data_IF_240536714496
#
_entry.id   IF_240536714496
#
_cell.length_a   1.000
_cell.length_b   1.000
_cell.length_c   1.000
_cell.angle_alpha   90.00
_cell.angle_beta   90.00
_cell.angle_gamma   90.00
#
_symmetry.space_group_name_H-M   'P 1'
#
loop_
_entity.id
_entity.type
_entity.pdbx_description
1 polymer ?
#
# COMPACT_ATOMS: atom_id res chain seq x y z
N UNK A 1 49.95 -9.30 4.82
CA UNK A 1 49.21 -8.20 4.53
C UNK A 1 47.59 -9.06 3.24
N UNK A 2 46.79 -9.39 3.87
CA UNK A 2 45.74 -9.91 2.85
C UNK A 2 45.43 -8.86 1.71
N UNK A 3 45.55 -9.20 0.19
CA UNK A 3 45.00 -8.04 -0.19
C UNK A 3 43.93 -7.68 -0.21
N UNK A 4 43.29 -6.61 -0.14
CA UNK A 4 41.91 -6.19 0.18
C UNK A 4 40.82 -6.22 -1.09
N UNK A 5 40.64 -7.02 -1.86
CA UNK A 5 39.93 -7.73 -3.06
C UNK A 5 39.24 -6.07 -3.54
N UNK A 6 38.79 -5.73 -4.08
CA UNK A 6 37.88 -4.51 -4.58
C UNK A 6 36.53 -5.72 -4.52
N UNK A 7 35.59 -5.11 -3.74
CA UNK A 7 34.34 -5.77 -4.00
C UNK A 7 33.30 -5.04 -4.69
N UNK A 8 32.91 -5.11 -5.30
CA UNK A 8 32.17 -4.97 -6.58
C UNK A 8 30.87 -3.99 -5.58
N UNK A 9 30.25 -4.02 -4.22
CA UNK A 9 29.77 -3.14 -2.99
C UNK A 9 30.29 -2.18 -3.27
N UNK A 10 31.36 -1.41 -2.84
CA UNK A 10 32.59 -0.73 -2.46
C UNK A 10 32.02 0.61 -3.73
N UNK A 11 31.62 -0.14 -4.68
CA UNK A 11 31.31 0.72 -6.34
C UNK A 11 29.83 1.85 -6.29
N UNK A 12 28.92 0.95 -5.15
CA UNK A 12 27.85 1.41 -5.02
C UNK A 12 27.55 2.11 -3.49
N UNK A 13 26.68 3.71 -3.44
CA UNK A 13 26.85 4.46 -2.15
C UNK A 13 26.03 3.38 -1.47
N UNK A 14 26.71 3.19 -0.06
CA UNK A 14 25.78 2.16 0.84
C UNK A 14 24.75 2.78 1.61
N UNK A 15 24.82 4.32 1.46
CA UNK A 15 23.80 5.06 1.87
C UNK A 15 22.85 5.53 0.47
N UNK A 16 21.36 5.05 0.36
CA UNK A 16 20.81 5.55 -0.22
C UNK A 16 19.52 6.13 0.37
N UNK A 17 18.67 7.48 0.13
CA UNK A 17 17.76 7.68 -0.03
C UNK A 17 16.06 7.38 -0.04
N UNK A 18 15.63 6.77 0.67
CA UNK A 18 14.48 6.64 1.02
C UNK A 18 13.25 7.74 -0.55
N UNK A 19 12.34 7.37 -1.34
CA UNK A 19 12.21 8.20 -2.25
C UNK A 19 10.48 8.40 -1.42
N UNK A 20 9.86 8.15 -0.51
CA UNK A 20 9.16 8.39 0.21
C UNK A 20 9.43 9.30 2.01
N UNK A 21 10.26 9.06 2.85
CA UNK A 21 10.35 9.38 3.74
C UNK A 21 11.81 10.29 3.79
N UNK A 22 12.29 10.40 2.56
CA UNK A 22 13.60 11.08 2.43
C UNK A 22 15.00 10.59 2.81
N UNK A 23 14.65 10.18 4.40
CA UNK A 23 15.60 9.50 5.13
C UNK A 23 16.56 8.68 4.55
N UNK A 24 17.82 8.99 4.92
CA UNK A 24 19.04 7.96 4.52
C UNK A 24 19.31 6.69 5.23
N UNK A 25 18.83 5.85 4.36
CA UNK A 25 19.05 4.50 5.01
C UNK A 25 20.48 3.18 3.90
N UNK A 26 20.68 2.36 5.22
CA UNK A 26 21.36 1.21 4.20
C UNK A 26 20.85 0.72 2.80
N UNK A 27 21.37 0.50 1.84
CA UNK A 27 20.78 -0.32 0.70
C UNK A 27 20.21 -1.40 0.50
N UNK A 28 20.40 -2.22 2.04
CA UNK A 28 20.47 -3.40 2.29
C UNK A 28 18.97 -3.28 2.76
N UNK A 29 18.39 -2.21 3.66
CA UNK A 29 16.85 -2.01 3.99
C UNK A 29 15.85 -1.62 3.06
N UNK A 30 16.29 -1.53 1.76
CA UNK A 30 15.41 -0.93 0.90
C UNK A 30 15.13 -1.52 0.27
N UNK A 31 14.01 -1.55 -0.15
CA UNK A 31 13.06 -2.68 -1.34
C UNK A 31 13.78 -2.35 -2.57
N UNK A 32 13.22 -2.87 -3.41
CA UNK A 32 13.16 -2.55 -5.24
C UNK A 32 12.77 -1.19 -5.56
N UNK A 33 11.80 -0.53 -4.93
CA UNK A 33 11.28 1.15 -5.33
C UNK A 33 12.17 1.97 -4.04
N UNK A 34 13.40 1.67 -3.47
CA UNK A 34 14.02 2.01 -2.60
C UNK A 34 12.98 2.65 -1.80
N UNK A 35 12.32 2.12 -1.25
CA UNK A 35 11.14 2.64 0.00
C UNK A 35 11.38 1.35 1.46
N UNK A 36 11.96 2.01 2.19
CA UNK A 36 12.05 1.52 3.96
C UNK A 36 10.85 0.61 4.47
N UNK A 37 11.33 0.18 5.08
CA UNK A 37 10.13 -1.10 5.78
C UNK A 37 8.90 -0.40 6.72
N UNK A 38 9.16 1.08 6.69
CA UNK A 38 8.05 1.80 8.09
C UNK A 38 7.67 2.20 6.69
N UNK A 39 7.75 2.84 5.83
CA UNK A 39 7.33 3.37 4.40
C UNK A 39 6.11 2.30 3.49
N UNK A 40 6.77 0.88 3.33
CA UNK A 40 5.75 -0.23 3.09
C UNK A 40 4.93 -0.73 3.82
N UNK A 41 5.30 -0.51 5.83
CA UNK A 41 3.96 -0.53 6.54
C UNK A 41 2.99 0.17 6.29
N UNK A 42 3.47 1.20 6.15
CA UNK A 42 2.45 2.56 5.94
C UNK A 42 1.64 2.30 4.42
N UNK A 43 1.88 2.45 3.68
CA UNK A 43 1.59 1.96 2.55
C UNK A 43 0.63 0.95 2.14
N UNK A 44 0.78 -0.25 3.30
CA UNK A 44 0.14 -1.41 3.25
C UNK A 44 -1.49 -1.31 4.29
N UNK A 45 -1.06 -0.53 5.21
CA UNK A 45 -1.48 -0.25 6.06
C UNK A 45 -3.09 0.66 5.22
N UNK A 46 -2.57 1.62 4.70
CA UNK A 46 -3.69 2.54 3.76
C UNK A 46 -4.18 2.10 2.84
N UNK A 47 -3.44 0.85 2.15
CA UNK A 47 -4.19 -0.56 1.46
C UNK A 47 -5.24 -0.97 1.67
N UNK A 48 -5.01 -1.24 3.18
CA UNK A 48 -5.82 -2.66 3.75
C UNK A 48 -7.42 -1.82 3.81
N UNK A 49 -7.32 -0.17 4.33
CA UNK A 49 -8.67 0.43 4.70
C UNK A 49 -9.22 1.22 3.26
N UNK A 50 -8.38 1.29 2.10
CA UNK A 50 -8.89 1.25 0.79
C UNK A 50 -9.61 -0.16 0.12
N UNK A 51 -8.99 -0.92 0.86
CA UNK A 51 -9.91 -2.36 0.48
C UNK A 51 -11.00 -2.84 0.71
N UNK A 52 -10.75 -2.25 2.43
CA UNK A 52 -12.51 -1.98 2.58
C UNK A 52 -13.44 -1.57 2.06
N UNK A 53 -12.97 -0.14 1.98
CA UNK A 53 -13.76 0.88 1.11
C UNK A 53 -14.11 0.36 0.08
N UNK A 54 -13.68 -0.33 -0.37
CA UNK A 54 -13.82 -0.69 -1.92
C UNK A 54 -14.34 -1.70 -2.15
N UNK A 55 -14.04 -2.86 -1.37
CA UNK A 55 -15.19 -3.99 -1.04
C UNK A 55 -16.63 -3.43 -0.54
N UNK A 56 -17.11 -2.65 0.44
CA UNK A 56 -18.45 -1.60 0.92
C UNK A 56 -18.42 -1.39 -0.57
N UNK A 57 -18.57 -0.64 -1.09
CA UNK A 57 -18.83 0.20 -2.45
C UNK A 57 -19.25 -1.31 -3.49
N UNK A 58 -18.51 -2.19 -3.45
CA UNK A 58 -19.05 -3.01 -4.44
C UNK A 58 -20.02 -4.50 -3.78
N UNK A 59 -20.04 -4.55 -2.70
CA UNK A 59 -21.76 -5.12 -1.98
C UNK A 59 -22.54 -4.17 -2.05
N UNK A 60 -22.59 -3.08 -1.86
CA UNK A 60 -23.65 -2.19 -1.71
C UNK A 60 -24.62 -2.32 -3.36
N UNK A 61 -23.44 -2.27 -4.08
CA UNK A 61 -23.96 -2.03 -5.64
C UNK A 61 -24.61 -3.12 -6.09
N UNK A 62 -23.86 -4.53 -5.68
CA UNK A 62 -24.32 -6.07 -5.43
C UNK A 62 -26.22 -6.15 -4.74
N UNK A 63 -25.99 -5.36 -3.85
CA UNK A 63 -27.04 -5.24 -2.87
C UNK A 63 -28.65 -4.25 -3.34
N UNK A 64 -27.92 -3.03 -4.44
CA UNK A 64 -29.11 -2.52 -5.00
C UNK A 64 -29.38 -3.25 -6.25
N UNK A 65 -28.36 -3.74 -6.87
CA UNK A 65 -28.82 -4.68 -8.09
C UNK A 65 -29.51 -5.69 -7.87
N UNK A 66 -29.59 -6.29 -6.83
CA UNK A 66 -30.29 -7.77 -6.46
C UNK A 66 -31.75 -7.12 -6.34
N UNK A 67 -31.86 -6.64 -5.56
CA UNK A 67 -33.22 -5.40 -5.14
C UNK A 67 -33.55 -4.79 -6.44
N UNK A 68 -33.20 -4.13 -7.00
CA UNK A 68 -33.78 -3.53 -8.03
C UNK A 68 -34.30 -4.69 -9.65
N UNK A 69 -33.50 -5.64 -10.00
CA UNK A 69 -33.38 -6.26 -10.77
C UNK A 69 -34.20 -7.75 -10.63
N UNK A 70 -33.51 -7.80 -9.41
CA UNK A 70 -34.04 -9.56 -9.01
C UNK A 70 -34.90 -9.44 -8.27
N UNK A 71 -35.43 -8.57 -7.17
CA UNK A 71 -36.61 -8.69 -6.51
C UNK A 71 -36.52 -9.81 -5.45
N UNK A 72 -35.76 -9.89 -4.66
CA UNK A 72 -35.67 -11.29 -3.64
C UNK A 72 -36.72 -11.63 -3.56
N UNK A 73 -37.44 -12.81 -3.71
CA UNK A 73 -38.01 -13.98 -3.13
C UNK A 73 -37.82 -14.55 -1.73
N UNK A 74 -38.19 -14.53 -0.71
CA UNK A 74 -37.85 -14.41 0.77
C UNK A 74 -37.95 -15.87 0.84
N UNK A 75 -38.03 -16.53 0.39
CA UNK A 75 -37.55 -17.88 0.23
C UNK A 75 -36.52 -18.21 0.75
N UNK A 76 -35.31 -17.24 0.03
CA UNK A 76 -33.85 -18.07 0.16
C UNK A 76 -32.90 -16.58 0.91
N UNK A 77 -33.51 -15.94 1.94
CA UNK A 77 -32.86 -14.96 2.50
C UNK A 77 -31.44 -15.06 2.85
N UNK A 78 -31.26 -16.51 3.39
CA UNK A 78 -29.62 -16.62 3.98
C UNK A 78 -28.28 -16.95 2.72
N UNK A 79 -29.32 -17.27 1.28
CA UNK A 79 -28.44 -17.19 0.43
C UNK A 79 -27.90 -15.83 -0.56
N UNK A 80 -28.71 -15.06 -0.49
CA UNK A 80 -28.33 -13.55 -0.28
C UNK A 80 -27.62 -13.17 0.51
N UNK A 81 -27.65 -13.23 1.56
CA UNK A 81 -26.68 -12.72 2.54
C UNK A 81 -24.93 -13.25 2.43
N UNK A 82 -24.86 -15.05 1.85
CA UNK A 82 -23.63 -15.03 1.56
C UNK A 82 -23.29 -14.73 0.15
N UNK A 83 -23.57 -14.66 -0.37
CA UNK A 83 -23.67 -13.74 -1.86
C UNK A 83 -22.97 -12.42 -1.97
N UNK A 84 -23.90 -12.04 -0.80
CA UNK A 84 -23.34 -10.44 -0.56
C UNK A 84 -21.81 -10.34 0.45
N UNK A 85 -21.99 -11.00 1.45
CA UNK A 85 -20.61 -11.06 2.15
C UNK A 85 -19.41 -11.75 0.90
N UNK A 86 -19.86 -12.81 0.35
CA UNK A 86 -18.72 -13.33 -0.59
C UNK A 86 -18.13 -11.91 -1.55
N UNK A 87 -19.40 -11.34 -2.57
CA UNK A 87 -18.89 -10.22 -3.42
C UNK A 87 -18.26 -9.15 -2.27
N UNK A 88 -18.15 -8.84 -1.18
CA UNK A 88 -18.06 -7.76 -0.64
C UNK A 88 -16.34 -8.08 -0.11
N UNK A 89 -15.92 -9.43 0.43
CA UNK A 89 -14.71 -10.04 0.76
C UNK A 89 -13.94 -10.27 -0.26
N UNK A 90 -14.43 -10.65 -1.51
CA UNK A 90 -13.63 -10.57 -2.78
C UNK A 90 -12.95 -9.03 -3.58
N UNK A 91 -14.22 -8.52 -3.49
CA UNK A 91 -14.12 -6.95 -4.15
C UNK A 91 -12.95 -6.42 -3.08
N UNK A 92 -12.75 -6.55 -1.72
CA UNK A 92 -12.23 -5.85 -0.89
C UNK A 92 -10.86 -6.40 -0.96
N UNK A 93 -10.39 -7.36 -0.98
CA UNK A 93 -9.33 -8.50 -1.56
C UNK A 93 -8.47 -7.57 -3.14
N UNK A 94 -9.39 -7.52 -3.61
CA UNK A 94 -9.48 -7.05 -5.12
C UNK A 94 -9.02 -5.45 -5.32
N UNK A 95 -9.48 -4.86 -4.36
CA UNK A 95 -9.05 -3.37 -4.38
C UNK A 95 -8.05 -3.03 -3.20
N UNK A 96 -7.57 -4.01 -2.56
CA UNK A 96 -6.12 -3.92 -1.79
C UNK A 96 -5.05 -4.08 -2.81
N UNK A 97 -5.06 -5.16 -3.67
CA UNK A 97 -4.13 -5.57 -4.27
C UNK A 97 -4.18 -4.21 -5.63
N UNK A 98 -5.36 -3.86 -6.08
CA UNK A 98 -5.36 -2.62 -7.19
C UNK A 98 -4.62 -1.49 -6.09
N UNK A 99 -5.04 -1.15 -4.72
CA UNK A 99 -4.47 0.13 -3.89
C UNK A 99 -3.11 0.12 -4.11
N UNK A 100 -2.63 -1.24 -3.59
CA UNK A 100 -1.32 -1.55 -3.59
C UNK A 100 -0.21 -0.74 -4.56
N UNK A 101 -1.53 -1.31 -6.01
CA UNK A 101 -0.31 -1.35 -6.64
C UNK A 101 -0.39 0.33 -7.49
N UNK A 102 -1.65 0.61 -7.32
CA UNK A 102 -1.56 2.18 -7.54
C UNK A 102 -0.63 3.06 -6.67
N UNK A 103 -0.53 2.69 -5.31
CA UNK A 103 0.32 3.37 -4.79
C UNK A 103 1.95 2.93 -4.63
N UNK A 104 1.74 1.98 -5.21
CA UNK A 104 3.55 1.50 -6.14
C UNK A 104 3.92 2.12 -7.77
N UNK A 105 2.70 2.33 -8.77
CA UNK A 105 2.97 2.95 -9.60
C UNK A 105 2.87 4.73 -9.39
N UNK A 106 1.88 5.63 -8.38
CA UNK A 106 2.17 7.14 -7.98
C UNK A 106 3.04 6.95 -6.89
N UNK A 107 4.01 7.13 -7.68
CA UNK A 107 5.58 8.21 -6.44
C UNK A 107 5.54 9.21 -6.50
N UNK A 108 4.44 9.33 -5.44
CA UNK A 108 4.46 10.75 -5.44
C UNK A 108 5.69 10.92 -4.46
N UNK A 109 6.80 11.70 -5.01
CA UNK A 109 7.85 11.51 -4.44
C UNK A 109 7.96 13.45 -3.55
N UNK A 110 8.15 12.78 -2.47
CA UNK A 110 8.35 14.05 -1.16
C UNK A 110 6.96 14.21 -0.21
N UNK A 111 5.74 13.40 -0.66
CA UNK A 111 4.56 14.30 0.19
C UNK A 111 4.66 14.01 1.89
N UNK A 112 5.16 12.74 2.30
CA UNK A 112 5.83 12.48 3.74
C UNK A 112 6.99 13.03 4.33
N UNK A 113 7.62 14.04 3.36
CA UNK A 113 8.85 14.57 3.37
C UNK A 113 8.45 15.58 4.49
N UNK A 114 8.99 15.71 5.71
CA UNK A 114 8.84 16.64 6.82
C UNK A 114 10.80 17.01 6.78
N UNK A 115 10.93 18.77 6.61
CA UNK A 115 11.86 19.40 6.43
C UNK A 115 12.55 19.16 8.17
N UNK A 116 14.15 18.13 8.08
CA UNK A 116 15.15 18.51 8.87
C UNK A 116 14.42 19.94 9.47
N UNK A 117 14.04 20.24 11.09
CA UNK A 117 14.10 21.73 11.41
C UNK A 117 15.14 22.21 11.16
N UNK A 118 15.26 23.17 10.67
CA UNK A 118 16.58 24.08 10.86
C UNK A 118 17.08 24.48 12.33
N UNK A 119 18.43 24.01 12.70
CA UNK A 119 19.01 23.83 13.73
C UNK A 119 19.23 25.01 13.86
N UNK A 120 18.89 26.48 14.53
CA UNK A 120 18.81 27.63 14.71
C UNK A 120 20.57 27.98 14.62
N UNK A 121 21.17 28.32 13.85
CA UNK A 121 22.40 28.76 14.17
C UNK A 121 23.12 29.44 15.60
N UNK A 122 24.22 28.17 15.82
CA UNK A 122 24.84 28.44 16.63
C UNK A 122 25.99 29.24 16.20
N UNK A 123 25.71 30.57 16.65
CA UNK A 123 26.80 31.63 16.79
C UNK A 123 26.20 33.49 17.16
#
# INVERSE_FOLDING_TARGET
MKEDRPNWRDRYPDEVTCVRCLEVHDQMYLDRLLWCDRCRALARNRAGWWGWLGGWIFGAGLVAYIWIFIRPTSLVIGGWFGTVAMGIWLGSKACREIAYGVIRFVNARAIEAVPPKADAPSE
#
